data_IF_087456613373
#
_entry.id   IF_087456613373
#
_cell.length_a   1.000
_cell.length_b   1.000
_cell.length_c   1.000
_cell.angle_alpha   90.00
_cell.angle_beta   90.00
_cell.angle_gamma   90.00
#
_symmetry.space_group_name_H-M   'P 1'
#
loop_
_entity.id
_entity.type
_entity.pdbx_description
1 polymer ?
#
# COMPACT_ATOMS: atom_id res chain seq x y z
N UNK A 1 9.87 -18.78 -13.92
CA UNK A 1 8.70 -18.95 -14.41
C UNK A 1 8.03 -18.24 -13.83
N UNK A 2 7.01 -17.28 -14.57
CA UNK A 2 6.04 -16.54 -13.57
C UNK A 2 4.88 -17.23 -13.25
N UNK A 3 4.06 -17.88 -13.67
CA UNK A 3 3.12 -19.39 -13.24
C UNK A 3 2.79 -19.87 -14.14
N UNK A 4 1.89 -21.12 -13.75
CA UNK A 4 1.59 -22.12 -14.41
C UNK A 4 0.11 -21.49 -14.91
N UNK A 5 -0.46 -21.13 -14.64
CA UNK A 5 -1.76 -20.20 -14.45
C UNK A 5 -1.56 -18.86 -15.91
N UNK A 6 -0.07 -18.08 -15.74
CA UNK A 6 -0.17 -17.00 -16.46
C UNK A 6 -0.05 -17.21 -18.21
N UNK A 7 -0.70 -16.81 -18.38
CA UNK A 7 -0.77 -16.70 -20.37
C UNK A 7 -0.17 -15.52 -20.92
N UNK A 8 1.15 -15.98 -21.35
CA UNK A 8 2.14 -15.49 -22.01
C UNK A 8 1.54 -14.71 -23.07
N UNK A 9 0.52 -14.52 -23.69
CA UNK A 9 0.06 -14.10 -25.14
C UNK A 9 -0.73 -13.15 -24.38
N UNK A 10 -1.71 -12.84 -22.75
CA UNK A 10 -2.07 -11.62 -22.46
C UNK A 10 -1.61 -10.99 -21.94
N UNK A 11 -0.34 -10.72 -21.80
CA UNK A 11 0.24 -9.77 -21.05
C UNK A 11 1.51 -9.53 -21.88
N UNK A 12 1.97 -8.05 -21.26
CA UNK A 12 3.36 -7.67 -22.02
C UNK A 12 3.74 -6.81 -20.76
N UNK A 13 5.33 -7.40 -20.08
CA UNK A 13 5.64 -6.35 -19.21
C UNK A 13 5.40 -4.95 -19.41
N UNK A 14 5.64 -4.42 -18.19
CA UNK A 14 5.53 -2.52 -18.31
C UNK A 14 6.89 -2.19 -17.78
N UNK A 15 7.59 -0.92 -18.82
CA UNK A 15 9.18 -1.10 -18.72
C UNK A 15 9.53 -0.04 -17.49
N UNK A 16 8.87 -0.67 -16.31
CA UNK A 16 9.51 0.42 -14.65
C UNK A 16 10.81 -0.39 -14.26
N UNK A 17 11.81 0.25 -14.50
CA UNK A 17 13.43 0.00 -13.87
C UNK A 17 12.97 -0.78 -12.86
N UNK A 18 14.11 -1.72 -12.60
CA UNK A 18 14.85 -2.65 -11.28
C UNK A 18 13.90 -3.27 -10.44
N UNK A 19 12.50 -3.60 -11.72
CA UNK A 19 11.36 -4.98 -10.78
C UNK A 19 12.24 -5.64 -10.62
N UNK A 20 12.41 -6.45 -9.32
CA UNK A 20 13.33 -7.91 -8.81
C UNK A 20 12.27 -8.77 -8.06
N UNK A 21 11.26 -8.30 -6.90
CA UNK A 21 10.46 -8.79 -6.46
C UNK A 21 8.79 -8.66 -6.44
N UNK A 22 8.70 -8.26 -7.65
CA UNK A 22 7.29 -7.99 -8.51
C UNK A 22 7.95 -8.07 -10.13
N UNK A 23 6.47 -8.74 -10.47
CA UNK A 23 6.34 -8.14 -11.42
C UNK A 23 5.20 -7.43 -12.05
N UNK A 24 5.43 -6.92 -13.33
CA UNK A 24 3.95 -6.01 -14.11
C UNK A 24 4.04 -6.38 -15.50
N UNK A 25 2.63 -6.53 -15.39
CA UNK A 25 2.18 -6.44 -16.93
C UNK A 25 0.64 -5.51 -16.91
N UNK A 26 1.06 -5.02 -18.39
CA UNK A 26 -0.60 -4.49 -19.13
C UNK A 26 -1.24 -5.78 -20.00
N UNK A 27 -2.34 -6.52 -19.98
CA UNK A 27 -2.97 -6.59 -20.55
C UNK A 27 -3.06 -6.40 -21.75
N UNK A 28 -2.76 -7.31 -22.65
CA UNK A 28 -3.72 -7.37 -24.45
C UNK A 28 -4.49 -8.29 -24.68
N UNK A 29 -5.71 -6.92 -25.38
CA UNK A 29 -7.28 -7.69 -26.22
C UNK A 29 -6.34 -8.58 -27.46
N UNK A 30 -7.11 -9.05 -27.78
CA UNK A 30 -6.89 -9.99 -28.97
C UNK A 30 -6.69 -9.47 -30.43
N UNK A 31 -7.32 -7.88 -30.38
CA UNK A 31 -6.54 -7.82 -31.65
C UNK A 31 -5.05 -7.32 -31.46
N UNK A 32 -4.55 -7.50 -30.44
CA UNK A 32 -3.50 -6.38 -30.29
C UNK A 32 -3.08 -5.43 -29.47
N UNK A 33 -4.51 -4.97 -28.98
CA UNK A 33 -4.49 -3.49 -28.08
C UNK A 33 -4.33 -3.39 -26.88
N UNK A 34 -4.08 -2.49 -26.34
CA UNK A 34 -3.36 -2.53 -24.78
C UNK A 34 -5.18 -2.88 -24.44
N UNK A 35 -5.01 -3.94 -23.17
CA UNK A 35 -6.83 -4.22 -22.36
C UNK A 35 -6.63 -3.44 -21.18
N UNK A 36 -7.63 -2.98 -20.47
CA UNK A 36 -7.57 -1.97 -19.60
C UNK A 36 -7.59 -2.57 -18.30
N UNK A 37 -6.88 -3.38 -18.40
CA UNK A 37 -6.23 -4.36 -16.94
C UNK A 37 -4.47 -4.53 -16.96
N UNK A 38 -4.12 -4.38 -15.66
CA UNK A 38 -2.90 -4.84 -15.34
C UNK A 38 -2.95 -6.01 -14.47
N UNK A 39 -2.00 -7.00 -14.07
CA UNK A 39 -0.96 -7.45 -13.06
C UNK A 39 -0.06 -7.48 -12.66
N UNK A 40 0.04 -7.11 -11.00
CA UNK A 40 0.97 -6.99 -10.55
C UNK A 40 1.04 -8.34 -9.44
N UNK A 41 2.78 -8.67 -9.54
CA UNK A 41 2.31 -9.93 -8.51
C UNK A 41 3.88 -9.95 -7.92
N UNK A 42 4.05 -10.65 -6.93
CA UNK A 42 4.76 -10.85 -5.93
C UNK A 42 6.28 -11.74 -6.61
N UNK A 43 6.78 -11.82 -6.77
CA UNK A 43 7.87 -12.79 -7.61
C UNK A 43 8.75 -13.26 -6.47
N UNK A 44 8.86 -13.73 -5.45
CA UNK A 44 9.90 -14.43 -4.82
C UNK A 44 9.63 -15.67 -4.19
N UNK A 45 8.85 -16.81 -5.10
CA UNK A 45 8.43 -18.16 -4.62
C UNK A 45 9.10 -18.31 -3.95
N UNK A 46 10.66 -18.89 -3.69
CA UNK A 46 11.20 -19.71 -3.23
C UNK A 46 11.31 -19.23 -1.52
N UNK A 47 10.60 -18.21 -1.14
CA UNK A 47 10.22 -17.70 0.30
C UNK A 47 8.74 -17.19 1.02
N UNK A 48 8.17 -18.21 -0.37
CA UNK A 48 6.46 -18.15 -0.30
C UNK A 48 5.77 -16.75 -0.35
N UNK A 49 6.66 -15.90 -1.43
CA UNK A 49 6.32 -14.47 -1.65
C UNK A 49 6.23 -13.84 -0.34
N UNK A 50 7.02 -13.86 0.39
CA UNK A 50 7.41 -12.89 1.51
C UNK A 50 7.77 -11.77 1.14
N UNK A 51 7.45 -10.80 1.67
CA UNK A 51 7.75 -9.66 1.39
C UNK A 51 8.69 -9.04 1.91
N UNK A 52 9.98 -7.77 1.64
CA UNK A 52 11.15 -7.16 2.24
C UNK A 52 10.99 -5.98 1.73
N UNK A 53 11.55 -5.21 3.17
CA UNK A 53 11.10 -3.45 2.31
C UNK A 53 11.41 -3.23 0.61
N UNK A 54 12.13 -3.90 0.22
CA UNK A 54 12.40 -3.10 -1.46
C UNK A 54 11.52 -3.85 -2.19
N UNK A 55 10.33 -5.13 -1.68
CA UNK A 55 9.22 -5.64 -2.28
C UNK A 55 7.99 -4.71 -2.08
N UNK A 56 8.44 -4.04 -0.98
CA UNK A 56 6.98 -2.95 -0.82
C UNK A 56 7.41 -1.96 -1.34
N UNK A 57 8.52 -1.63 -1.46
CA UNK A 57 8.79 -0.32 -2.70
C UNK A 57 8.44 -0.27 -4.04
N UNK A 58 8.58 -2.04 -4.41
CA UNK A 58 8.75 -2.20 -6.01
C UNK A 58 6.95 -2.05 -5.88
N UNK A 59 5.75 -3.15 -5.01
CA UNK A 59 4.54 -3.17 -5.44
C UNK A 59 4.17 -1.46 -5.32
N UNK A 60 4.28 -0.53 -4.26
CA UNK A 60 4.21 0.57 -4.07
C UNK A 60 3.79 1.43 -5.47
N UNK A 61 5.22 1.38 -6.27
CA UNK A 61 5.50 2.15 -7.69
C UNK A 61 4.59 1.36 -8.42
N UNK A 62 4.69 0.08 -8.34
CA UNK A 62 3.34 -0.46 -9.63
C UNK A 62 2.30 0.02 -9.57
N UNK A 63 1.70 -0.02 -8.38
CA UNK A 63 0.37 0.31 -7.57
C UNK A 63 -0.27 1.92 -8.45
N UNK A 64 0.94 2.67 -7.65
CA UNK A 64 0.95 3.87 -7.93
C UNK A 64 0.59 4.03 -9.59
N UNK A 65 2.07 3.66 -10.46
CA UNK A 65 1.70 3.75 -11.64
C UNK A 65 0.63 3.19 -12.09
N UNK A 66 -0.05 1.89 -11.92
CA UNK A 66 -1.81 1.52 -11.97
C UNK A 66 -2.54 2.87 -11.95
N UNK A 67 -2.67 3.29 -10.29
CA UNK A 67 -3.76 4.58 -10.48
C UNK A 67 -3.52 5.51 -11.52
N UNK A 68 -2.39 6.05 -11.69
CA UNK A 68 -1.79 7.05 -12.67
C UNK A 68 -2.46 6.70 -13.88
N UNK A 69 -2.45 5.92 -14.46
CA UNK A 69 -2.49 5.11 -15.85
C UNK A 69 -4.20 5.35 -16.35
N UNK A 70 -4.40 6.11 -16.95
CA UNK A 70 -5.63 7.06 -17.21
C UNK A 70 -6.46 5.21 -18.17
N UNK A 71 -6.03 4.57 -18.55
CA UNK A 71 -6.23 3.49 -19.76
C UNK A 71 -6.74 2.65 -18.86
N UNK A 72 -6.09 2.43 -17.28
CA UNK A 72 -6.15 0.95 -16.80
C UNK A 72 -7.52 1.15 -15.78
N UNK A 73 -8.45 0.21 -15.79
CA UNK A 73 -9.91 -0.10 -15.56
C UNK A 73 -9.81 -0.93 -13.98
N UNK A 74 -8.62 -2.14 -14.15
CA UNK A 74 -8.86 -2.95 -12.44
C UNK A 74 -7.16 -3.08 -12.76
N UNK A 75 -6.87 -3.63 -11.21
CA UNK A 75 -5.57 -4.49 -11.01
C UNK A 75 -5.81 -5.64 -10.50
N UNK A 76 -4.92 -6.59 -11.02
CA UNK A 76 -4.90 -7.99 -10.40
C UNK A 76 -3.74 -7.86 -9.88
N UNK A 77 -3.93 -8.41 -8.50
CA UNK A 77 -2.71 -8.52 -7.76
C UNK A 77 -2.65 -10.11 -7.14
N UNK A 78 -1.87 -10.75 -7.30
CA UNK A 78 -1.55 -12.00 -7.61
C UNK A 78 0.29 -12.44 -6.63
N UNK A 79 0.63 -13.92 -6.74
CA UNK A 79 1.30 -14.15 -6.42
C UNK A 79 2.21 -14.89 -7.87
N UNK A 80 3.53 -15.10 -7.67
CA UNK A 80 4.68 -15.80 -9.19
C UNK A 80 4.74 -17.24 -8.49
N UNK A 81 4.74 -18.49 -9.39
CA UNK A 81 4.99 -19.56 -8.64
C UNK A 81 4.41 -20.78 -9.28
N UNK A 82 4.52 -22.17 -9.23
CA UNK A 82 4.84 -22.56 -7.75
C UNK A 82 6.72 -21.91 -7.89
N UNK A 83 7.12 -22.47 -6.21
CA UNK A 83 8.52 -22.54 -5.80
C UNK A 83 9.08 -23.93 -6.85
N UNK A 84 10.46 -23.93 -6.75
CA UNK A 84 10.97 -24.93 -6.78
C UNK A 84 10.64 -26.58 -6.44
N UNK A 85 9.98 -26.38 -4.96
CA UNK A 85 9.47 -27.62 -3.99
C UNK A 85 8.16 -27.62 -4.72
N UNK A 86 7.31 -26.94 -5.61
CA UNK A 86 5.70 -26.91 -5.89
C UNK A 86 4.96 -26.08 -5.31
N UNK A 87 5.29 -25.75 -4.01
CA UNK A 87 4.42 -24.45 -3.48
C UNK A 87 4.04 -23.56 -3.72
N UNK A 88 2.35 -23.37 -3.87
CA UNK A 88 1.94 -22.10 -4.52
C UNK A 88 2.05 -20.98 -3.25
N UNK A 89 2.26 -19.44 -3.61
CA UNK A 89 2.20 -18.62 -2.36
C UNK A 89 1.41 -17.58 -3.40
N UNK A 90 0.25 -16.62 -2.56
CA UNK A 90 0.05 -15.46 -2.60
C UNK A 90 1.06 -14.65 -2.07
N UNK A 91 0.98 -14.41 -0.68
CA UNK A 91 2.34 -13.84 -0.22
C UNK A 91 1.94 -14.71 1.11
N UNK A 92 2.87 -14.76 1.87
CA UNK A 92 3.10 -15.04 3.33
C UNK A 92 3.75 -14.12 4.44
N UNK A 93 3.38 -12.84 3.89
CA UNK A 93 3.43 -11.93 5.19
C UNK A 93 5.02 -11.52 5.12
N UNK A 94 5.08 -10.43 5.92
CA UNK A 94 6.68 -10.04 6.23
C UNK A 94 8.32 -10.93 6.45
N UNK A 95 9.03 -10.94 5.61
CA UNK A 95 10.12 -11.46 5.37
C UNK A 95 10.85 -11.81 6.66
N UNK A 96 10.49 -12.69 7.70
CA UNK A 96 10.87 -12.14 9.25
C UNK A 96 12.44 -13.26 9.43
N UNK A 97 13.22 -12.80 7.92
CA UNK A 97 15.18 -13.27 8.00
C UNK A 97 15.59 -11.34 8.22
N UNK A 98 14.46 -10.29 8.22
CA UNK A 98 14.96 -9.18 8.04
C UNK A 98 13.61 -8.36 9.14
N UNK A 99 13.59 -9.19 9.82
CA UNK A 99 12.50 -8.57 10.92
C UNK A 99 13.65 -8.38 12.08
N UNK A 100 13.73 -7.02 12.19
CA UNK A 100 14.91 -6.61 13.34
C UNK A 100 13.30 -5.65 14.64
N UNK A 101 14.19 -5.34 16.03
CA UNK A 101 13.67 -4.69 16.91
C UNK A 101 12.47 -3.74 16.53
N UNK A 102 12.58 -2.67 15.60
CA UNK A 102 12.25 -1.43 15.40
C UNK A 102 11.68 -2.35 13.58
N UNK A 103 11.17 -3.05 12.71
CA UNK A 103 10.64 -3.13 12.14
C UNK A 103 11.79 -3.99 10.94
N UNK A 104 10.85 -4.15 9.84
CA UNK A 104 11.51 -5.01 8.73
C UNK A 104 12.49 -4.07 7.95
N UNK A 105 13.76 -4.30 7.94
CA UNK A 105 15.15 -4.02 7.26
C UNK A 105 15.28 -3.53 5.94
N UNK A 106 16.16 -2.81 5.49
CA UNK A 106 16.56 -3.36 4.26
C UNK A 106 17.99 -3.84 4.48
N UNK A 107 18.25 -4.51 3.21
CA UNK A 107 19.55 -5.05 3.50
C UNK A 107 20.40 -4.06 3.48
N UNK A 108 21.52 -3.50 4.41
CA UNK A 108 22.60 -2.73 4.35
C UNK A 108 24.16 -3.51 4.47
N UNK A 109 24.61 -3.52 3.11
CA UNK A 109 25.99 -3.61 3.57
C UNK A 109 26.53 -2.52 4.05
N UNK A 110 26.67 -2.45 5.42
CA UNK A 110 27.78 -1.47 6.09
C UNK A 110 29.02 -1.86 5.29
N UNK A 111 29.82 -1.36 5.08
CA UNK A 111 30.70 -0.92 5.11
C UNK A 111 31.77 -0.94 6.01
N UNK A 112 32.59 -2.65 6.63
CA UNK A 112 33.07 -2.25 7.56
C UNK A 112 34.05 -1.17 7.99
N UNK A 113 33.73 -0.12 8.81
CA UNK A 113 34.87 0.94 8.83
C UNK A 113 35.40 0.49 10.07
N UNK A 114 36.70 0.47 9.73
CA UNK A 114 37.78 -0.08 10.41
C UNK A 114 38.08 1.37 11.32
N UNK A 115 37.54 0.27 12.80
CA UNK A 115 37.96 1.77 13.80
C UNK A 115 39.16 2.20 14.04
N UNK A 116 40.03 2.68 14.59
CA UNK A 116 41.22 3.00 14.93
C UNK A 116 41.62 2.05 15.83
N UNK A 117 42.27 0.99 15.82
CA UNK A 117 42.85 0.27 16.52
C UNK A 117 42.73 0.41 17.98
N UNK A 118 42.20 -0.64 18.80
CA UNK A 118 41.65 -0.73 20.51
C UNK A 118 43.16 -1.24 20.81
N UNK A 119 44.31 -1.19 20.30
CA UNK A 119 45.45 -1.75 21.78
C UNK A 119 45.30 -1.33 22.78
N UNK A 120 44.80 -2.67 23.71
CA UNK A 120 44.95 -2.55 25.31
C UNK A 120 43.68 -1.62 26.19
N UNK A 121 43.08 -1.99 26.55
CA UNK A 121 42.95 -2.38 28.11
C UNK A 121 42.03 -3.44 28.52
N UNK A 122 42.46 -4.30 29.29
CA UNK A 122 42.58 -5.03 30.65
C UNK A 122 40.76 -4.90 30.66
N UNK A 123 40.28 -6.93 31.10
CA UNK A 123 39.49 -7.18 31.43
C UNK A 123 39.11 -6.74 33.00
N UNK A 124 38.01 -6.03 33.69
CA UNK A 124 37.56 -6.02 34.69
C UNK A 124 36.00 -6.94 34.69
N UNK A 125 35.60 -7.79 35.61
CA UNK A 125 34.42 -7.59 35.65
C UNK A 125 33.60 -6.49 36.68
N UNK A 126 32.42 -6.12 36.29
CA UNK A 126 32.04 -6.02 37.95
C UNK A 126 30.41 -5.89 37.54
N UNK A 127 29.72 -7.19 38.48
CA UNK A 127 28.57 -7.33 39.28
C UNK A 127 28.05 -5.76 39.59
N UNK A 128 26.51 -5.79 39.24
CA UNK A 128 25.57 -4.81 40.21
C UNK A 128 25.16 -3.31 39.24
N UNK A 129 23.56 -3.76 39.76
CA UNK A 129 22.23 -2.92 40.35
C UNK A 129 21.30 -2.54 38.68
N UNK A 130 20.50 -2.80 39.33
CA UNK A 130 19.17 -2.32 39.01
C UNK A 130 18.24 -1.52 40.07
N UNK A 131 17.51 -0.39 39.89
CA UNK A 131 16.88 0.12 40.84
C UNK A 131 15.30 -0.23 40.41
N UNK A 132 14.67 -1.11 40.99
CA UNK A 132 13.27 -1.15 41.16
C UNK A 132 12.62 0.08 42.11
N UNK A 133 11.34 0.56 40.83
CA UNK A 133 10.63 1.48 41.10
C UNK A 133 9.37 1.15 41.88
N UNK A 134 9.26 1.45 43.08
CA UNK A 134 8.13 1.36 43.99
C UNK A 134 7.68 2.92 44.65
N UNK A 135 6.42 3.26 44.52
CA UNK A 135 6.29 4.25 45.38
C UNK A 135 4.66 5.62 44.56
N UNK A 136 3.35 4.89 44.65
CA UNK A 136 2.58 6.21 44.65
C UNK A 136 2.49 7.44 45.43
N UNK A 137 2.25 8.06 45.10
CA UNK A 137 1.44 9.47 45.67
C UNK A 137 0.23 10.30 45.25
N UNK A 138 -0.92 9.56 45.85
CA UNK A 138 -2.44 10.80 45.59
C UNK A 138 -2.46 12.39 46.05
N UNK A 139 -3.07 13.13 44.41
CA UNK A 139 -3.56 13.83 44.68
C UNK A 139 -5.14 14.32 44.43
N UNK A 140 -5.58 14.65 45.73
CA UNK A 140 -6.48 15.33 45.65
C UNK A 140 -7.48 16.28 44.87
N UNK A 141 -8.71 16.11 45.03
CA UNK A 141 -9.46 17.18 44.00
C UNK A 141 -9.93 18.34 44.85
N UNK A 142 -9.54 19.79 43.80
CA UNK A 142 -9.86 21.21 44.46
C UNK A 142 -9.89 22.10 43.30
N UNK A 143 -10.67 22.50 43.03
CA UNK A 143 -11.65 23.60 42.15
C UNK A 143 -10.73 24.97 42.01
N UNK A 144 -10.14 24.94 40.52
CA UNK A 144 -10.46 26.37 39.64
C UNK A 144 -11.30 26.09 38.39
N UNK A 145 -11.98 27.35 38.75
CA UNK A 145 -12.52 27.94 37.27
C UNK A 145 -11.64 28.56 36.07
N UNK A 146 -12.07 28.52 34.58
CA UNK A 146 -11.28 29.15 33.57
C UNK A 146 -11.93 30.37 33.18
N UNK A 147 -11.15 31.38 33.43
CA UNK A 147 -11.18 32.35 32.82
C UNK A 147 -10.10 32.69 31.71
N UNK A 148 -10.88 33.35 30.40
CA UNK A 148 -10.15 33.69 29.04
C UNK A 148 -9.95 34.85 29.39
N UNK A 149 -8.85 35.59 28.60
CA UNK A 149 -8.36 36.75 27.78
C UNK A 149 -7.00 36.69 27.04
N UNK A 150 -7.22 37.35 26.12
CA UNK A 150 -6.21 36.78 24.45
C UNK A 150 -4.81 37.79 24.76
N UNK A 151 -3.68 36.71 24.27
CA UNK A 151 -2.79 37.93 23.85
C UNK A 151 -2.21 37.34 22.67
N UNK A 152 -2.18 38.68 22.07
CA UNK A 152 -2.17 38.81 20.41
C UNK A 152 -0.57 39.09 20.43
N UNK A 153 0.14 38.52 19.66
CA UNK A 153 1.66 38.84 19.47
C UNK A 153 2.36 38.78 17.65
N UNK A 154 2.17 40.10 17.15
CA UNK A 154 2.35 40.42 16.00
C UNK A 154 3.28 39.47 15.37
N UNK A 155 3.53 39.13 14.26
CA UNK A 155 4.48 38.88 13.48
C UNK A 155 4.81 39.76 12.18
N UNK A 156 6.02 40.36 12.54
CA UNK A 156 6.87 41.11 11.54
C UNK A 156 7.59 40.73 10.34
N UNK A 157 7.02 40.51 9.73
CA UNK A 157 7.54 40.24 7.72
C UNK A 157 8.79 40.42 7.61
N UNK A 158 9.84 40.12 7.60
CA UNK A 158 11.25 39.78 6.19
C UNK A 158 11.11 39.73 5.37
N UNK A 159 10.99 40.61 4.25
CA UNK A 159 11.53 40.33 2.70
C UNK A 159 13.06 40.34 2.95
N UNK A 160 13.63 38.79 2.88
CA UNK A 160 14.81 38.57 1.72
C UNK A 160 15.12 37.36 1.19
N UNK A 161 15.16 37.00 0.07
CA UNK A 161 14.89 35.49 -0.39
C UNK A 161 15.02 35.61 -2.01
N UNK A 162 15.96 36.02 -2.40
CA UNK A 162 16.46 35.57 -3.79
C UNK A 162 16.14 34.12 -4.54
N UNK A 163 15.22 34.11 -5.37
CA UNK A 163 15.18 32.66 -5.92
C UNK A 163 16.10 32.64 -7.25
N UNK A 164 17.10 31.60 -7.40
CA UNK A 164 17.95 31.73 -8.51
C UNK A 164 17.10 30.63 -9.51
N UNK A 165 16.88 31.66 -10.46
CA UNK A 165 16.38 31.22 -12.22
C UNK A 165 17.68 30.71 -12.64
N UNK A 166 17.64 29.62 -13.04
CA UNK A 166 18.75 29.86 -15.00
C UNK A 166 18.38 27.94 -15.22
N UNK A 167 18.12 28.16 -16.40
CA UNK A 167 18.07 26.70 -16.66
C UNK A 167 18.73 27.47 -18.29
N UNK A 168 19.38 25.92 -18.43
CA UNK A 168 20.59 25.77 -19.45
C UNK A 168 21.68 26.62 -20.23
N UNK A 169 23.02 26.41 -20.37
CA UNK A 169 24.07 26.18 -21.07
C UNK A 169 24.63 24.77 -20.94
N UNK A 170 24.42 23.75 -22.20
CA UNK A 170 25.40 22.54 -22.45
C UNK A 170 26.55 22.94 -22.35
N UNK A 171 27.30 22.08 -22.09
CA UNK A 171 28.65 21.84 -22.16
C UNK A 171 28.67 20.55 -23.26
N UNK A 172 29.74 20.71 -24.22
CA UNK A 172 29.76 20.05 -25.46
C UNK A 172 31.32 19.23 -25.29
N UNK A 173 31.38 19.23 -23.87
CA UNK A 173 32.93 17.82 -23.77
C UNK A 173 32.89 17.21 -22.72
N UNK A 174 32.04 15.96 -22.84
CA UNK A 174 31.80 14.64 -21.77
C UNK A 174 32.07 13.59 -22.49
N UNK A 175 33.51 13.51 -22.18
CA UNK A 175 33.95 12.03 -22.95
C UNK A 175 33.14 10.92 -22.21
N UNK A 176 33.27 9.39 -22.59
CA UNK A 176 32.53 8.43 -22.30
C UNK A 176 33.63 8.20 -20.95
N UNK A 177 32.82 8.06 -19.41
CA UNK A 177 33.51 6.96 -18.48
C UNK A 177 32.16 6.59 -18.32
N UNK A 178 32.11 5.20 -18.03
CA UNK A 178 30.97 4.64 -17.20
C UNK A 178 30.82 4.81 -15.35
N UNK A 179 29.71 5.12 -14.99
CA UNK A 179 29.91 5.15 -13.89
C UNK A 179 28.52 4.84 -13.20
N UNK A 180 28.46 3.93 -12.37
CA UNK A 180 27.41 3.54 -11.57
C UNK A 180 27.23 4.45 -10.54
N UNK A 181 26.08 3.89 -9.57
CA UNK A 181 26.27 4.35 -8.28
C UNK A 181 26.71 5.65 -7.79
N UNK A 182 25.92 7.08 -7.99
CA UNK A 182 26.19 8.28 -7.61
C UNK A 182 25.07 8.48 -6.47
N UNK A 183 24.72 7.51 -5.73
CA UNK A 183 24.43 7.26 -4.22
C UNK A 183 25.28 6.70 -3.57
N UNK A 184 26.68 7.02 -3.23
CA UNK A 184 27.77 6.18 -2.33
C UNK A 184 26.93 7.04 -1.06
N UNK A 185 26.17 6.45 -0.67
CA UNK A 185 25.50 6.54 0.85
C UNK A 185 25.67 8.08 2.02
N UNK A 186 24.75 8.50 1.70
CA UNK A 186 24.44 9.89 2.48
C UNK A 186 24.74 9.26 3.74
N UNK A 187 25.21 9.97 4.59
CA UNK A 187 25.33 9.63 6.25
C UNK A 187 24.11 9.55 6.78
N UNK A 188 23.00 10.69 6.42
CA UNK A 188 21.77 10.87 6.99
C UNK A 188 20.95 9.99 6.22
N UNK A 189 21.20 9.27 4.94
CA UNK A 189 19.95 8.13 4.58
C UNK A 189 20.50 7.22 5.46
N UNK A 190 22.22 6.43 5.59
CA UNK A 190 21.91 5.52 6.12
C UNK A 190 21.62 5.45 7.77
N UNK A 191 21.96 6.83 8.80
CA UNK A 191 21.48 6.83 9.70
C UNK A 191 19.74 6.37 9.89
N UNK A 192 19.18 7.38 8.81
CA UNK A 192 17.99 6.58 8.34
C UNK A 192 16.91 5.80 8.11
N UNK A 193 18.03 4.55 7.75
CA UNK A 193 17.63 3.19 7.61
C UNK A 193 16.91 2.48 8.65
N UNK A 194 16.00 2.78 9.61
CA UNK A 194 15.43 2.25 10.41
C UNK A 194 14.46 0.59 9.85
N UNK A 195 13.55 0.14 10.77
CA UNK A 195 13.08 -0.66 10.25
C UNK A 195 11.93 0.08 9.92
N UNK A 196 11.01 -0.77 8.69
CA UNK A 196 9.91 0.03 8.89
C UNK A 196 8.75 -1.20 8.74
N UNK A 197 7.17 -0.57 8.75
CA UNK A 197 6.01 -1.39 8.68
C UNK A 197 5.58 -0.89 7.31
N UNK A 198 5.95 -0.31 6.47
CA UNK A 198 5.73 0.47 5.65
C UNK A 198 4.37 -0.33 4.14
N UNK A 199 4.13 -1.89 4.52
CA UNK A 199 3.25 -2.36 3.94
C UNK A 199 1.71 -1.74 4.14
N UNK A 200 1.52 -0.96 5.34
CA UNK A 200 0.49 -0.53 5.37
C UNK A 200 0.76 1.18 4.80
N UNK A 201 1.60 1.06 3.84
CA UNK A 201 1.60 2.31 2.82
C UNK A 201 0.78 2.07 1.77
N UNK A 202 1.10 0.39 1.31
CA UNK A 202 0.79 -0.03 0.14
C UNK A 202 -1.09 -0.54 0.44
N UNK A 203 -1.24 -1.34 1.79
CA UNK A 203 -2.53 -0.93 2.01
C UNK A 203 -3.27 0.06 1.95
N UNK A 204 -2.91 1.24 2.09
CA UNK A 204 -4.02 2.84 2.19
C UNK A 204 -4.22 2.78 0.40
N UNK A 205 -2.79 3.04 -0.33
CA UNK A 205 -2.65 2.58 -2.07
C UNK A 205 -3.72 2.21 -2.21
N UNK A 206 -3.99 0.90 -2.14
CA UNK A 206 -5.31 -0.34 -2.43
C UNK A 206 -6.72 0.29 -1.74
N UNK A 207 -7.03 1.09 -0.87
CA UNK A 207 -7.70 0.80 -0.06
C UNK A 207 -8.61 2.59 -1.32
N UNK A 208 -7.47 3.36 -1.25
CA UNK A 208 -7.83 5.01 -1.65
C UNK A 208 -7.40 5.29 -3.63
N UNK A 209 -6.92 4.51 -4.09
CA UNK A 209 -6.77 4.30 -5.36
C UNK A 209 -8.21 4.23 -6.22
N UNK A 210 -8.66 4.94 -6.82
CA UNK A 210 -10.08 4.85 -8.13
C UNK A 210 -10.33 4.05 -8.80
N UNK A 211 -9.51 3.15 -8.79
CA UNK A 211 -9.83 1.42 -9.11
C UNK A 211 -10.23 0.18 -8.29
N UNK A 212 -10.47 -0.61 -9.02
CA UNK A 212 -10.92 -1.81 -8.12
C UNK A 212 -9.58 -2.90 -8.42
N UNK A 213 -9.36 -3.33 -7.05
CA UNK A 213 -8.47 -4.44 -7.36
C UNK A 213 -8.42 -5.45 -6.96
N UNK A 214 -8.50 -6.72 -7.45
CA UNK A 214 -8.79 -7.74 -7.38
C UNK A 214 -7.72 -8.92 -6.95
N UNK A 215 -7.71 -9.58 -5.65
CA UNK A 215 -6.99 -10.21 -5.35
C UNK A 215 -7.15 -11.41 -5.66
N UNK A 216 -5.95 -12.38 -6.94
CA UNK A 216 -6.34 -13.64 -6.86
C UNK A 216 -5.31 -14.49 -6.18
N UNK A 217 -5.85 -14.84 -5.19
CA UNK A 217 -4.69 -16.10 -4.25
C UNK A 217 -4.91 -17.26 -4.61
N UNK A 218 -3.42 -17.51 -5.45
CA UNK A 218 -3.40 -18.50 -6.12
C UNK A 218 -2.73 -20.05 -5.24
N UNK A 219 -2.74 -19.67 -4.19
CA UNK A 219 -1.58 -20.29 -3.25
C UNK A 219 -1.34 -20.16 -1.25
N UNK A 220 -0.62 -19.88 -0.64
CA UNK A 220 -0.56 -19.36 0.54
C UNK A 220 -0.66 -18.22 0.77
N UNK A 221 -1.90 -17.85 1.59
CA UNK A 221 -2.09 -16.00 2.02
C UNK A 221 -2.05 -16.61 3.33
N UNK A 222 -0.53 -15.66 4.07
CA UNK A 222 -0.59 -15.56 5.83
C UNK A 222 -0.13 -14.36 6.26
N UNK A 223 -0.38 -14.17 7.30
CA UNK A 223 0.24 -12.88 8.03
C UNK A 223 -0.53 -11.68 7.37
N UNK A 224 0.92 -11.00 7.27
CA UNK A 224 0.18 -9.64 6.63
C UNK A 224 -0.18 -10.28 4.92
N UNK A 225 0.20 -11.35 4.08
CA UNK A 225 -0.30 -11.48 3.23
C UNK A 225 -1.66 -12.11 3.35
N UNK A 226 -2.31 -12.18 4.06
CA UNK A 226 -3.45 -12.24 4.49
C UNK A 226 -4.41 -10.78 4.60
N UNK A 227 -3.55 -10.49 5.40
CA UNK A 227 -4.66 -8.60 5.21
C UNK A 227 -4.46 -8.00 3.87
N UNK A 228 -3.37 -8.27 2.98
CA UNK A 228 -3.14 -7.91 1.81
C UNK A 228 -4.27 -7.75 1.15
N UNK A 229 -5.25 -9.74 0.96
CA UNK A 229 -6.25 -10.21 0.60
C UNK A 229 -7.24 -8.83 1.07
N UNK A 230 -7.50 -8.70 2.49
CA UNK A 230 -8.93 -7.64 2.93
C UNK A 230 -8.70 -6.57 2.36
N UNK A 231 -7.94 -6.13 2.26
CA UNK A 231 -8.16 -4.84 1.56
C UNK A 231 -8.18 -4.82 -0.07
N UNK A 232 -8.30 -5.93 -0.55
CA UNK A 232 -8.81 -5.98 -2.06
C UNK A 232 -9.98 -5.31 -1.74
N UNK A 233 -10.46 -5.03 -3.20
CA UNK A 233 -11.74 -4.89 -3.31
C UNK A 233 -12.45 -6.09 -3.63
N UNK A 234 -11.91 -7.19 -4.05
CA UNK A 234 -12.85 -8.28 -4.35
C UNK A 234 -11.14 -9.21 -4.46
N UNK A 235 -11.69 -10.82 -4.05
CA UNK A 235 -11.14 -11.70 -3.60
C UNK A 235 -11.66 -13.23 -4.71
N UNK A 236 -10.67 -13.98 -5.39
CA UNK A 236 -10.94 -15.07 -5.93
C UNK A 236 -9.67 -15.75 -5.74
N UNK A 237 -9.92 -17.17 -5.00
CA UNK A 237 -9.26 -17.76 -5.00
C UNK A 237 -8.87 -19.31 -5.70
N UNK A 238 -7.72 -19.91 -5.60
CA UNK A 238 -7.22 -21.13 -6.05
C UNK A 238 -7.97 -22.12 -5.07
N UNK A 239 -9.11 -23.08 -5.89
CA UNK A 239 -9.91 -24.15 -5.02
C UNK A 239 -8.52 -25.37 -4.27
N UNK A 240 -7.95 -25.54 -5.11
CA UNK A 240 -6.69 -26.85 -5.06
C UNK A 240 -5.75 -26.26 -3.90
N UNK A 241 -4.75 -25.18 -4.15
CA UNK A 241 -3.52 -24.36 -3.66
C UNK A 241 -3.85 -23.41 -2.75
N UNK A 242 -5.49 -22.00 -2.80
CA UNK A 242 -5.37 -21.57 -1.90
C UNK A 242 -5.42 -22.00 -0.33
N UNK A 243 -4.59 -21.57 0.62
CA UNK A 243 -4.93 -21.37 1.79
C UNK A 243 -4.60 -19.96 2.67
N UNK A 244 -5.46 -19.99 3.83
CA UNK A 244 -5.18 -18.87 4.39
C UNK A 244 -5.28 -19.43 5.82
N UNK A 245 -4.07 -18.29 6.65
CA UNK A 245 -4.09 -18.77 7.82
C UNK A 245 -3.45 -17.58 8.52
N UNK A 246 -3.91 -16.76 9.40
CA UNK A 246 -3.29 -15.50 10.17
C UNK A 246 -2.37 -15.95 10.80
N UNK A 247 -1.32 -15.94 10.94
CA UNK A 247 -0.22 -16.23 11.88
C UNK A 247 0.22 -15.34 12.73
N UNK A 248 -0.11 -14.05 12.63
CA UNK A 248 0.40 -13.13 13.36
C UNK A 248 0.86 -12.97 14.68
N UNK A 249 -0.11 -13.19 15.49
CA UNK A 249 0.00 -13.96 17.19
C UNK A 249 0.64 -14.92 17.54
N UNK A 250 1.37 -16.17 16.26
CA UNK A 250 2.04 -16.80 16.54
C UNK A 250 3.57 -16.96 16.43
N UNK A 251 3.70 -15.91 16.05
CA UNK A 251 5.06 -14.98 15.23
C UNK A 251 5.51 -13.39 16.43
N UNK A 252 4.34 -13.26 17.36
CA UNK A 252 4.27 -12.03 18.56
C UNK A 252 4.28 -10.99 17.58
N UNK A 253 3.19 -10.54 16.49
CA UNK A 253 2.98 -9.73 15.26
C UNK A 253 1.58 -9.35 15.67
N UNK A 254 0.99 -8.38 14.92
CA UNK A 254 -0.80 -8.13 14.89
C UNK A 254 -0.54 -7.39 13.72
N UNK A 255 -1.56 -7.01 12.78
CA UNK A 255 -2.10 -6.54 11.72
C UNK A 255 -3.44 -6.17 12.88
N UNK A 256 -3.77 -4.79 13.43
CA UNK A 256 -4.49 -4.64 14.00
C UNK A 256 -5.74 -3.34 13.63
N UNK A 257 -4.70 -3.04 12.24
CA UNK A 257 -5.58 -2.02 11.56
C UNK A 257 -6.94 -2.80 10.08
N UNK A 258 -6.44 -2.58 9.21
CA UNK A 258 -7.24 -3.44 8.08
C UNK A 258 -7.49 -4.85 8.17
N UNK A 259 -5.81 -5.57 8.72
CA UNK A 259 -6.13 -7.19 8.46
C UNK A 259 -7.36 -7.45 9.35
N UNK A 260 -7.58 -7.11 10.57
CA UNK A 260 -8.48 -7.67 11.37
C UNK A 260 -9.39 -6.71 11.55
N UNK A 261 -10.04 -5.44 10.92
CA UNK A 261 -11.09 -4.63 11.29
C UNK A 261 -11.93 -5.14 9.63
N UNK A 262 -11.47 -4.85 8.63
CA UNK A 262 -12.35 -5.48 7.50
C UNK A 262 -12.61 -6.74 7.80
N UNK A 263 -11.50 -7.44 8.04
CA UNK A 263 -12.04 -8.98 8.30
C UNK A 263 -13.33 -9.22 9.06
N UNK A 264 -13.54 -8.58 10.13
CA UNK A 264 -14.54 -8.59 10.94
C UNK A 264 -15.71 -7.99 10.45
N UNK A 265 -16.00 -6.44 9.35
CA UNK A 265 -16.79 -6.17 8.28
C UNK A 265 -17.50 -7.54 7.50
N UNK A 266 -16.33 -8.19 7.23
CA UNK A 266 -16.33 -9.55 5.89
C UNK A 266 -16.86 -10.94 6.11
N UNK A 267 -16.71 -11.10 7.87
CA UNK A 267 -16.71 -12.63 8.17
C UNK A 267 -17.51 -12.21 9.25
N UNK A 268 -18.22 -11.17 9.84
CA UNK A 268 -18.86 -10.69 11.59
C UNK A 268 -17.54 -11.49 12.25
N UNK A 269 -17.62 -10.60 13.45
CA UNK A 269 -16.89 -10.42 14.68
C UNK A 269 -16.32 -11.83 15.33
N UNK A 270 -17.26 -12.64 15.54
CA UNK A 270 -17.07 -14.07 15.89
C UNK A 270 -16.01 -14.74 15.36
N UNK A 271 -16.24 -14.72 14.03
CA UNK A 271 -15.06 -15.48 13.28
C UNK A 271 -13.60 -14.73 12.90
N UNK A 272 -14.02 -13.35 12.85
CA UNK A 272 -12.74 -13.00 12.98
C UNK A 272 -11.43 -12.85 13.45
N UNK A 273 -12.52 -13.21 14.91
CA UNK A 273 -11.36 -13.20 16.38
C UNK A 273 -10.83 -14.80 16.55
N UNK A 274 -12.33 -16.00 15.85
CA UNK A 274 -11.69 -17.35 15.70
C UNK A 274 -10.09 -17.22 14.72
N UNK A 275 -10.14 -17.01 13.69
CA UNK A 275 -8.90 -16.76 12.60
C UNK A 275 -7.89 -16.41 13.17
N UNK A 276 -7.92 -15.05 13.83
CA UNK A 276 -6.62 -14.52 14.15
C UNK A 276 -6.31 -15.21 15.56
N UNK A 277 -7.69 -15.44 16.60
CA UNK A 277 -6.79 -16.26 18.21
C UNK A 277 -6.23 -17.94 17.81
N UNK A 278 -6.86 -18.48 17.10
CA UNK A 278 -6.69 -19.65 16.81
C UNK A 278 -5.65 -19.73 15.79
N UNK A 279 -5.51 -18.64 14.93
CA UNK A 279 -5.10 -19.06 14.04
C UNK A 279 -4.64 -20.37 13.12
N UNK A 280 -5.88 -20.72 12.64
CA UNK A 280 -5.97 -22.53 11.99
C UNK A 280 -6.00 -22.23 10.56
N UNK A 281 -5.34 -22.77 9.83
CA UNK A 281 -4.91 -23.15 8.34
C UNK A 281 -6.62 -23.08 7.82
N UNK A 282 -7.24 -22.42 6.82
CA UNK A 282 -8.71 -23.21 6.26
C UNK A 282 -8.17 -22.73 4.57
N UNK A 283 -9.24 -23.83 4.12
CA UNK A 283 -9.15 -23.96 2.23
C UNK A 283 -9.93 -22.51 1.75
N UNK A 284 -9.80 -22.41 0.30
CA UNK A 284 -10.92 -21.63 -0.68
C UNK A 284 -12.10 -21.79 -0.14
N UNK A 285 -12.99 -22.61 -0.44
CA UNK A 285 -14.16 -22.83 -0.19
C UNK A 285 -14.48 -22.80 1.09
N UNK A 286 -13.79 -23.11 2.24
CA UNK A 286 -14.48 -22.23 3.35
C UNK A 286 -14.17 -20.76 3.85
N UNK A 287 -12.85 -20.25 2.83
CA UNK A 287 -12.59 -18.85 2.62
C UNK A 287 -14.08 -18.11 2.13
N UNK A 288 -14.49 -18.84 1.42
CA UNK A 288 -15.56 -18.26 0.27
C UNK A 288 -17.03 -18.33 1.07
N UNK A 289 -17.30 -19.30 1.45
CA UNK A 289 -18.44 -19.73 2.60
C UNK A 289 -18.13 -18.47 3.23
N UNK A 290 -17.48 -18.40 4.34
CA UNK A 290 -17.28 -17.11 5.36
C UNK A 290 -17.36 -16.06 4.74
N UNK A 291 -17.11 -15.94 3.48
CA UNK A 291 -17.01 -14.44 2.81
C UNK A 291 -15.13 -13.72 3.39
N UNK A 292 -14.90 -13.99 3.46
CA UNK A 292 -12.96 -13.64 3.30
C UNK A 292 -12.32 -13.88 1.11
N UNK A 293 -12.96 -14.35 0.54
CA UNK A 293 -13.24 -14.18 -0.54
C UNK A 293 -14.46 -14.06 -1.21
N UNK A 294 -14.64 -13.77 -2.60
CA UNK A 294 -16.01 -13.95 -3.34
C UNK A 294 -16.18 -15.16 -3.73
N UNK A 295 -15.17 -15.90 -4.49
CA UNK A 295 -15.21 -17.14 -5.42
C UNK A 295 -13.78 -18.08 -4.87
N UNK A 296 -13.71 -19.34 -4.76
CA UNK A 296 -13.58 -20.38 -5.01
C UNK A 296 -13.26 -21.01 -6.46
N UNK A 297 -12.32 -21.27 -7.74
CA UNK A 297 -12.47 -21.56 -8.97
C UNK A 297 -11.09 -22.48 -8.99
N UNK A 298 -11.32 -23.64 -9.78
CA UNK A 298 -10.06 -24.08 -10.28
C UNK A 298 -8.81 -23.46 -10.19
N UNK A 299 -7.83 -23.73 -10.14
CA UNK A 299 -6.49 -23.16 -9.97
C UNK A 299 -6.19 -22.85 -11.34
N UNK A 300 -6.24 -23.74 -12.52
CA UNK A 300 -6.34 -23.30 -14.14
C UNK A 300 -7.17 -22.18 -14.68
N UNK A 301 -8.38 -22.12 -13.96
CA UNK A 301 -9.29 -21.10 -14.33
C UNK A 301 -8.96 -19.46 -13.65
N UNK A 302 -8.05 -19.62 -12.86
CA UNK A 302 -7.57 -18.33 -11.58
C UNK A 302 -7.65 -16.55 -12.50
N UNK A 303 -6.35 -17.07 -13.09
CA UNK A 303 -6.07 -15.26 -14.06
C UNK A 303 -6.83 -15.54 -15.03
N UNK A 304 -8.21 -16.25 -15.65
CA UNK A 304 -8.60 -16.36 -16.91
C UNK A 304 -10.28 -15.49 -15.68
N UNK A 305 -10.74 -15.79 -14.91
CA UNK A 305 -12.06 -15.41 -14.12
C UNK A 305 -11.64 -13.65 -13.85
N UNK A 306 -10.36 -13.64 -13.07
CA UNK A 306 -9.93 -12.60 -12.50
C UNK A 306 -9.88 -11.29 -13.87
N UNK A 307 -9.18 -12.07 -14.95
CA UNK A 307 -9.52 -11.24 -15.97
C UNK A 307 -11.05 -10.96 -16.71
N UNK A 308 -11.27 -11.76 -17.09
CA UNK A 308 -13.05 -11.60 -17.26
C UNK A 308 -13.83 -10.63 -16.00
N UNK A 309 -13.52 -11.22 -14.69
CA UNK A 309 -14.14 -9.74 -13.90
C UNK A 309 -13.99 -8.62 -13.58
N UNK A 310 -12.63 -8.59 -14.16
CA UNK A 310 -11.63 -6.79 -14.43
C UNK A 310 -12.09 -6.42 -16.14
N UNK A 311 -12.53 -7.06 -16.67
CA UNK A 311 -13.04 -6.60 -17.83
C UNK A 311 -14.40 -6.61 -18.02
N UNK A 312 -15.57 -7.00 -16.87
CA UNK A 312 -16.73 -6.46 -16.85
C UNK A 312 -16.87 -5.51 -15.90
N UNK A 313 -16.13 -4.79 -15.13
CA UNK A 313 -15.44 -3.56 -14.34
C UNK A 313 -15.01 -2.65 -15.64
N UNK A 314 -14.37 -2.81 -16.63
CA UNK A 314 -14.11 -1.77 -17.32
C UNK A 314 -15.45 -1.47 -18.34
N UNK A 315 -16.37 -2.70 -18.94
CA UNK A 315 -17.32 -2.31 -19.27
C UNK A 315 -18.53 -1.53 -18.64
N UNK A 316 -18.26 -1.10 -17.58
CA UNK A 316 -18.96 0.16 -16.84
C UNK A 316 -18.60 1.23 -16.89
N UNK A 317 -19.78 1.97 -16.50
CA UNK A 317 -18.92 3.78 -16.10
C UNK A 317 -17.66 3.93 -14.89
N UNK A 318 -16.98 4.54 -15.66
CA UNK A 318 -15.52 4.44 -14.41
C UNK A 318 -15.97 5.60 -13.39
N UNK A 319 -16.92 6.83 -13.55
CA UNK A 319 -17.34 7.29 -12.93
C UNK A 319 -17.86 6.50 -11.75
N UNK A 320 -18.50 6.05 -12.15
CA UNK A 320 -19.51 5.22 -11.33
C UNK A 320 -18.56 4.64 -9.87
N UNK A 321 -18.05 3.44 -11.25
CA UNK A 321 -17.43 2.61 -10.06
C UNK A 321 -16.54 3.12 -9.23
N UNK A 322 -15.57 4.38 -9.52
CA UNK A 322 -14.63 5.34 -8.40
C UNK A 322 -15.30 5.83 -7.60
N UNK A 323 -16.86 6.58 -7.96
CA UNK A 323 -17.81 6.67 -6.50
C UNK A 323 -18.10 5.68 -5.52
N UNK A 324 -18.94 4.62 -6.10
CA UNK A 324 -18.95 3.49 -5.43
C UNK A 324 -17.81 2.81 -4.79
N UNK A 325 -16.47 2.91 -5.08
CA UNK A 325 -15.31 2.37 -4.15
C UNK A 325 -15.58 3.51 -3.00
N UNK A 326 -15.61 4.65 -2.95
CA UNK A 326 -15.36 5.41 -2.54
C UNK A 326 -16.57 5.93 -1.31
N UNK A 327 -17.69 5.30 -1.68
CA UNK A 327 -18.65 5.22 -0.75
C UNK A 327 -18.54 4.15 0.06
N UNK A 328 -18.17 3.36 -0.24
CA UNK A 328 -18.03 2.05 0.32
C UNK A 328 -16.97 2.17 1.39
N UNK A 329 -15.88 2.73 1.13
CA UNK A 329 -15.39 3.47 2.18
C UNK A 329 -15.43 4.29 3.21
N UNK A 330 -16.14 5.12 2.76
CA UNK A 330 -16.96 6.17 3.78
C UNK A 330 -16.60 5.97 4.97
N UNK A 331 -17.67 5.25 5.12
CA UNK A 331 -18.17 5.51 6.79
C UNK A 331 -16.97 4.36 7.29
N UNK A 332 -16.38 3.30 7.01
CA UNK A 332 -15.40 2.63 7.78
C UNK A 332 -14.19 3.33 8.00
N UNK A 333 -13.94 4.35 7.27
CA UNK A 333 -12.28 4.97 7.04
C UNK A 333 -12.43 6.56 7.89
N UNK A 334 -14.18 6.64 7.85
CA UNK A 334 -14.06 7.52 8.57
C UNK A 334 -13.77 9.23 8.11
N UNK A 335 -12.93 10.12 8.68
CA UNK A 335 -12.52 11.14 7.83
C UNK A 335 -11.87 11.42 6.74
N UNK A 336 -11.16 10.15 6.97
CA UNK A 336 -10.03 9.89 5.54
C UNK A 336 -11.06 9.24 4.64
N UNK A 337 -12.08 8.42 4.82
CA UNK A 337 -12.88 7.85 3.47
C UNK A 337 -13.70 9.09 3.05
N UNK A 338 -14.40 10.21 4.13
CA UNK A 338 -15.38 10.86 3.52
C UNK A 338 -14.23 11.64 2.82
N UNK A 339 -12.98 12.38 3.06
CA UNK A 339 -11.66 13.20 2.08
C UNK A 339 -11.98 12.79 0.39
N UNK A 340 -11.78 11.41 0.80
CA UNK A 340 -11.92 10.61 -1.07
C UNK A 340 -13.17 10.59 -1.53
N UNK A 341 -14.50 10.42 -0.93
CA UNK A 341 -15.21 10.84 -1.83
C UNK A 341 -15.98 12.17 -1.67
N UNK A 342 -15.65 13.26 -0.95
CA UNK A 342 -16.11 14.97 -1.29
C UNK A 342 -14.92 15.48 -1.79
N UNK A 343 -13.75 14.62 -2.29
CA UNK A 343 -12.48 15.16 -3.50
C UNK A 343 -13.58 15.08 -4.56
N UNK A 344 -13.83 13.87 -4.59
CA UNK A 344 -14.72 13.16 -6.07
C UNK A 344 -16.13 14.20 -6.30
N UNK A 345 -16.50 14.20 -5.10
CA UNK A 345 -17.84 15.40 -5.34
C UNK A 345 -17.42 16.81 -5.82
N UNK A 346 -16.36 17.17 -5.59
CA UNK A 346 -15.72 18.63 -5.97
C UNK A 346 -15.43 18.35 -7.28
N UNK A 347 -14.60 17.38 -7.71
CA UNK A 347 -14.79 17.36 -9.15
C UNK A 347 -16.08 17.14 -9.62
N UNK A 348 -16.56 16.68 -9.32
CA UNK A 348 -17.96 16.30 -10.22
C UNK A 348 -18.34 18.02 -10.61
N UNK A 349 -18.47 18.62 -9.39
CA UNK A 349 -19.25 20.00 -8.86
C UNK A 349 -18.11 21.28 -9.90
N UNK A 350 -17.18 20.86 -10.08
CA UNK A 350 -16.09 21.55 -11.14
C UNK A 350 -16.80 21.11 -12.52
N UNK A 351 -17.16 20.55 -13.03
CA UNK A 351 -17.62 19.77 -14.28
C UNK A 351 -19.31 20.88 -14.57
N UNK A 352 -19.50 21.59 -13.78
CA UNK A 352 -20.71 22.47 -14.02
C UNK A 352 -20.61 23.72 -14.30
N UNK A 353 -21.75 24.32 -14.89
CA UNK A 353 -21.79 25.90 -15.37
C UNK A 353 -21.84 26.50 -13.94
N UNK A 354 -22.37 25.91 -13.20
CA UNK A 354 -22.26 27.02 -11.86
C UNK A 354 -20.63 27.21 -11.42
N UNK A 355 -19.95 26.01 -11.26
CA UNK A 355 -18.48 25.70 -11.04
C UNK A 355 -18.02 26.95 -11.92
N UNK A 356 -18.13 27.28 -13.18
CA UNK A 356 -17.58 27.67 -14.01
C UNK A 356 -17.98 29.44 -13.83
N UNK A 357 -18.80 30.11 -13.18
CA UNK A 357 -19.23 31.06 -13.27
C UNK A 357 -18.75 31.30 -12.29
N UNK A 358 -18.43 30.56 -10.87
CA UNK A 358 -17.89 31.27 -9.91
C UNK A 358 -16.18 31.33 -9.97
N UNK A 359 -15.68 30.46 -11.32
CA UNK A 359 -14.17 30.80 -11.42
C UNK A 359 -13.98 31.71 -12.35
N UNK A 360 -15.18 32.39 -13.02
CA UNK A 360 -14.87 33.52 -14.47
C UNK A 360 -14.97 34.58 -13.65
N UNK A 361 -16.32 34.24 -12.40
CA UNK A 361 -16.12 36.04 -12.28
C UNK A 361 -15.05 36.01 -11.30
N UNK A 362 -14.15 35.19 -10.22
CA UNK A 362 -12.97 35.93 -9.76
C UNK A 362 -11.92 36.10 -10.36
N UNK A 363 -11.76 35.47 -11.85
CA UNK A 363 -10.97 35.53 -12.83
C UNK A 363 -11.22 37.31 -13.45
N UNK A 364 -11.69 37.48 -13.75
CA UNK A 364 -12.46 39.23 -14.82
C UNK A 364 -12.54 39.99 -13.15
N UNK A 365 -12.60 39.43 -11.74
CA UNK A 365 -12.77 40.51 -11.03
C UNK A 365 -14.27 41.35 -10.51
N UNK A 366 -15.46 40.38 -11.37
CA UNK A 366 -16.85 40.70 -10.92
C UNK A 366 -17.62 40.05 -9.84
N UNK A 367 -19.13 40.73 -9.65
CA UNK A 367 -19.60 39.55 -8.54
C UNK A 367 -20.28 38.35 -9.38
N UNK A 368 -20.00 37.70 -8.65
CA UNK A 368 -20.41 36.22 -9.22
C UNK A 368 -22.32 36.52 -9.32
N UNK A 369 -22.67 35.90 -10.14
CA UNK A 369 -24.07 35.62 -10.89
C UNK A 369 -24.96 34.30 -10.60
N UNK A 370 -25.38 33.87 -9.60
CA UNK A 370 -25.82 32.73 -9.52
C UNK A 370 -27.33 32.53 -9.61
N UNK A 371 -28.14 33.83 -10.12
CA UNK A 371 -29.56 33.34 -10.20
C UNK A 371 -29.80 32.40 -11.05
N UNK A 372 -29.19 32.16 -12.05
CA UNK A 372 -30.05 31.02 -13.36
C UNK A 372 -29.85 29.51 -12.98
N UNK A 373 -28.93 29.44 -11.55
CA UNK A 373 -28.94 27.82 -11.25
C UNK A 373 -30.34 27.89 -10.45
N UNK A 374 -30.92 26.64 -10.29
CA UNK A 374 -31.78 26.84 -9.55
C UNK A 374 -31.09 25.61 -8.26
N UNK A 375 -32.09 25.79 -7.17
CA UNK A 375 -32.07 25.02 -5.67
C UNK A 375 -32.46 23.80 -6.57
N UNK A 376 -32.03 22.90 -6.37
CA UNK A 376 -32.34 21.37 -6.48
C UNK A 376 -32.84 20.84 -5.01
N UNK A 377 -33.98 20.02 -5.23
CA UNK A 377 -34.22 18.75 -3.51
C UNK A 377 -34.88 17.83 -3.76
#
# INVERSE_FOLDING_TARGET
>A
MISDVFEAARWREVGLAELTDVTYHRGVMPDGSPAPVVRVAFNRPEVRNAFRPQTVDQLYRCLDHARQTASVAAVLLTGNGPAADGGYAFCSGGDQRVRGRDGYQYHVTVPKVAGPGADSLGASDNSGYIPENQGQRTIQEGDVQPQMAPHAVGAKASTDGRYPTDLRAGDPNAGETSKGDRYETDVRDAAGRYGRLHILEVQRLIRATPKPVIALVNGWAAGGGHSLVMVCDLAIASREHARFKQVDANVGSFDAGYGSGLLARQVGDKRAREIFFLAETYDAETAARWGVVNRAVPHGDLERVGWEWALTIAGKSPQAVRMLKFAFNALDDGLAGMQMFAGEATRLAYGTAEAREGRDSFLERRPADFSAFPYYY
#
